data_IF_193051463320
#
_entry.id   IF_193051463320
#
_cell.length_a   1.000
_cell.length_b   1.000
_cell.length_c   1.000
_cell.angle_alpha   90.00
_cell.angle_beta   90.00
_cell.angle_gamma   90.00
#
_symmetry.space_group_name_H-M   'P 1'
#
loop_
_entity.id
_entity.type
_entity.pdbx_description
1 polymer ?
#
# COMPACT_ATOMS: atom_id res chain seq x y z
N UNK A 1 -16.15 26.33 11.08
CA UNK A 1 -14.51 26.67 10.53
C UNK A 1 -14.03 24.75 10.25
N UNK A 2 -13.62 24.93 9.46
CA UNK A 2 -12.39 23.34 9.60
C UNK A 2 -11.35 23.42 10.28
N UNK A 3 -11.73 22.02 10.77
CA UNK A 3 -10.67 21.29 11.43
C UNK A 3 -9.39 20.74 11.09
N UNK A 4 -8.40 21.47 11.87
CA UNK A 4 -6.80 20.81 10.88
C UNK A 4 -7.06 19.62 11.13
N UNK A 5 -6.25 18.80 10.22
CA UNK A 5 -6.27 17.16 10.30
C UNK A 5 -5.63 16.74 11.10
N UNK A 6 -4.19 17.80 10.88
CA UNK A 6 -2.73 17.29 11.38
C UNK A 6 -2.01 18.58 12.40
N UNK A 7 -2.19 18.28 13.48
CA UNK A 7 -0.91 19.18 14.35
C UNK A 7 0.26 18.90 14.74
N UNK A 8 1.43 19.65 14.45
CA UNK A 8 2.48 19.29 14.71
C UNK A 8 2.85 20.12 16.10
N UNK A 9 2.96 19.94 17.08
CA UNK A 9 3.43 19.89 18.26
C UNK A 9 5.19 20.05 18.04
N UNK A 10 5.76 21.07 19.00
CA UNK A 10 7.57 20.75 19.03
C UNK A 10 7.99 20.90 18.10
N UNK A 11 7.63 22.05 16.90
CA UNK A 11 8.57 22.34 16.08
C UNK A 11 9.18 23.64 16.61
N UNK A 12 10.73 23.99 16.70
CA UNK A 12 11.33 25.15 17.74
C UNK A 12 10.69 26.33 16.27
N UNK A 13 11.37 27.75 17.03
CA UNK A 13 11.15 28.93 16.01
C UNK A 13 11.93 28.85 14.63
N UNK A 14 12.84 28.03 14.14
CA UNK A 14 13.84 28.35 12.94
C UNK A 14 13.99 26.76 12.64
N UNK A 15 12.70 26.03 12.98
CA UNK A 15 13.42 24.37 12.09
C UNK A 15 12.17 24.12 11.14
N UNK A 16 12.55 23.21 10.05
CA UNK A 16 12.27 23.50 8.90
C UNK A 16 11.73 21.25 9.01
N UNK A 17 10.12 21.75 8.95
CA UNK A 17 9.51 20.70 8.44
C UNK A 17 9.70 20.13 6.59
N UNK A 18 9.91 19.12 6.47
CA UNK A 18 9.77 18.72 5.41
C UNK A 18 8.98 17.22 5.55
N UNK A 19 8.06 17.33 4.74
CA UNK A 19 7.39 15.51 4.23
C UNK A 19 8.04 14.73 3.52
N UNK A 20 8.73 13.78 4.26
CA UNK A 20 9.28 12.41 3.51
C UNK A 20 7.97 11.68 3.39
N UNK A 21 8.11 11.93 2.06
CA UNK A 21 6.68 10.90 1.13
C UNK A 21 7.53 9.43 0.98
N UNK A 22 7.08 8.26 2.03
CA UNK A 22 7.49 7.53 1.81
C UNK A 22 6.24 6.70 0.62
N UNK A 23 7.10 6.32 -0.53
CA UNK A 23 5.41 5.62 -1.62
C UNK A 23 5.75 3.95 -1.36
N UNK A 24 5.16 3.47 -0.80
CA UNK A 24 4.93 2.22 -0.51
C UNK A 24 3.60 1.75 -1.33
N UNK A 25 3.75 0.65 -2.03
CA UNK A 25 2.78 0.09 -2.95
C UNK A 25 2.60 -1.52 -1.94
N UNK A 26 1.29 -1.15 -1.90
CA UNK A 26 0.61 -2.44 -1.30
C UNK A 26 -0.61 -3.68 -2.04
N UNK A 27 -0.12 -4.68 -1.87
CA UNK A 27 -0.95 -5.49 -2.82
C UNK A 27 -1.97 -6.32 -1.58
N UNK A 28 -3.15 -6.42 -2.38
CA UNK A 28 -4.41 -6.98 -1.92
C UNK A 28 -4.58 -7.92 -2.87
N UNK A 29 -5.22 -9.46 -1.87
CA UNK A 29 -5.93 -10.41 -2.26
C UNK A 29 -7.27 -10.41 -1.94
N UNK A 30 -8.16 -11.29 -2.72
CA UNK A 30 -9.62 -11.47 -2.53
C UNK A 30 -10.08 -12.54 -2.84
N UNK A 31 -10.98 -13.61 -2.82
CA UNK A 31 -11.78 -14.54 -3.94
C UNK A 31 -13.19 -13.95 -3.83
N UNK A 32 -13.61 -12.97 -3.22
CA UNK A 32 -14.95 -12.19 -3.22
C UNK A 32 -15.16 -11.37 -4.20
N UNK A 33 -14.01 -10.96 -5.14
CA UNK A 33 -14.26 -9.73 -5.99
C UNK A 33 -15.78 -10.31 -6.71
N UNK A 34 -16.91 -9.10 -7.18
CA UNK A 34 -17.51 -9.41 -8.15
C UNK A 34 -17.02 -8.39 -9.14
N UNK A 35 -17.60 -8.55 -10.35
CA UNK A 35 -16.87 -7.33 -11.63
C UNK A 35 -17.95 -5.93 -11.38
N UNK A 36 -18.90 -6.08 -10.53
CA UNK A 36 -19.74 -4.54 -10.38
C UNK A 36 -18.97 -4.43 -9.05
N UNK A 37 -18.24 -4.52 -8.73
CA UNK A 37 -18.29 -3.98 -6.80
C UNK A 37 -17.10 -2.96 -7.16
N UNK A 38 -17.34 -1.92 -7.13
CA UNK A 38 -16.58 -0.83 -6.82
C UNK A 38 -15.84 -0.81 -5.22
N UNK A 39 -14.23 -1.13 -4.96
CA UNK A 39 -13.49 -0.98 -4.07
C UNK A 39 -13.34 0.73 -3.64
N UNK A 40 -14.56 0.95 -2.56
CA UNK A 40 -14.83 2.19 -2.19
C UNK A 40 -13.80 2.46 -1.11
N UNK A 41 -12.86 3.05 -0.78
CA UNK A 41 -12.18 3.51 0.17
C UNK A 41 -10.74 2.34 0.73
N UNK A 42 -10.36 2.31 1.92
CA UNK A 42 -9.66 1.68 2.10
C UNK A 42 -9.62 0.13 2.64
N UNK A 43 -8.45 -0.34 2.01
CA UNK A 43 -9.00 -1.79 1.91
C UNK A 43 -8.65 -2.02 3.43
N UNK A 44 -9.72 -2.92 4.41
CA UNK A 44 -9.50 -2.74 5.96
C UNK A 44 -8.56 -4.20 6.05
N UNK A 45 -8.60 -5.21 4.95
CA UNK A 45 -7.16 -6.62 5.33
C UNK A 45 -6.02 -6.12 5.37
N UNK A 46 -5.22 -6.86 5.79
CA UNK A 46 -4.04 -6.67 6.01
C UNK A 46 -3.25 -7.18 4.46
N UNK A 47 -2.47 -6.24 3.90
CA UNK A 47 -2.16 -6.05 3.00
C UNK A 47 -0.91 -7.49 2.74
N UNK A 48 -0.87 -8.35 1.64
CA UNK A 48 -0.10 -9.14 1.20
C UNK A 48 1.16 -8.67 1.33
N UNK A 49 1.50 -8.01 0.66
CA UNK A 49 2.96 -7.64 0.28
C UNK A 49 2.65 -6.09 0.41
N UNK A 50 4.09 -5.50 0.61
CA UNK A 50 4.25 -4.04 0.65
C UNK A 50 5.70 -3.92 0.03
N UNK A 51 5.58 -2.72 -1.07
CA UNK A 51 7.09 -2.76 -1.63
C UNK A 51 7.22 -0.96 -1.58
N UNK A 52 8.46 -1.26 -1.93
CA UNK A 52 9.05 0.50 -1.60
C UNK A 52 8.71 0.74 -3.54
N UNK A 53 8.06 1.69 -3.78
CA UNK A 53 7.88 1.89 -4.98
C UNK A 53 9.08 2.70 -5.66
N UNK A 54 10.03 3.27 -5.18
CA UNK A 54 11.87 3.48 -5.08
C UNK A 54 12.50 3.05 -5.42
N UNK A 55 11.67 2.06 -5.45
CA UNK A 55 13.12 0.54 -5.50
C UNK A 55 12.66 -0.40 -6.47
N UNK A 56 11.51 -0.11 -7.38
CA UNK A 56 11.02 -0.42 -8.46
C UNK A 56 11.54 -0.03 -10.12
N UNK A 57 11.69 -0.79 -11.02
CA UNK A 57 12.36 -0.43 -11.95
C UNK A 57 10.77 0.14 -12.56
N UNK A 58 11.06 1.38 -13.59
CA UNK A 58 9.55 2.23 -14.08
C UNK A 58 8.74 0.22 -14.68
N UNK A 59 9.30 -0.32 -15.16
CA UNK A 59 8.41 -1.52 -15.32
C UNK A 59 8.60 -2.51 -14.62
N UNK A 60 7.71 -2.95 -13.81
CA UNK A 60 7.94 -4.33 -13.36
C UNK A 60 7.25 -5.28 -13.40
N UNK A 61 7.33 -6.90 -13.35
CA UNK A 61 6.68 -8.03 -13.67
C UNK A 61 6.26 -8.65 -12.24
N UNK A 62 5.89 -9.21 -11.88
CA UNK A 62 5.50 -10.27 -10.59
C UNK A 62 4.97 -11.52 -11.16
N UNK A 63 5.33 -12.94 -11.04
CA UNK A 63 4.96 -13.82 -11.13
C UNK A 63 3.37 -13.59 -9.79
N UNK A 64 2.27 -14.09 -9.97
CA UNK A 64 1.28 -14.80 -8.59
C UNK A 64 1.19 -16.22 -9.10
N UNK A 65 1.16 -16.97 -7.56
CA UNK A 65 0.98 -18.64 -7.74
C UNK A 65 0.35 -18.65 -6.22
N UNK A 66 -0.59 -19.58 -6.51
CA UNK A 66 -1.32 -19.94 -5.26
C UNK A 66 -0.90 -21.52 -5.16
N UNK A 67 -0.98 -22.22 -4.06
CA UNK A 67 -0.79 -23.25 -3.66
C UNK A 67 -1.85 -24.59 -3.46
N UNK A 68 -2.23 -25.28 -4.08
CA UNK A 68 -2.85 -25.72 -4.27
C UNK A 68 -3.48 -26.54 -2.78
N UNK A 69 -2.54 -26.87 -2.12
CA UNK A 69 -3.37 -27.62 -1.32
C UNK A 69 -3.51 -26.79 -0.26
N UNK A 70 -2.71 -25.86 0.42
CA UNK A 70 -3.19 -25.19 1.71
C UNK A 70 -3.82 -23.59 0.62
N UNK A 71 -4.00 -23.45 -0.40
CA UNK A 71 -4.73 -22.08 -1.06
C UNK A 71 -4.13 -20.77 -1.01
N UNK A 72 -2.78 -21.12 0.05
CA UNK A 72 -1.98 -19.84 -0.24
C UNK A 72 -1.45 -19.15 -0.98
N UNK A 73 -1.62 -17.73 -1.35
CA UNK A 73 -0.66 -16.77 -2.80
C UNK A 73 0.24 -16.69 -2.41
N UNK A 74 1.43 -16.73 -3.40
CA UNK A 74 2.96 -16.23 -3.50
C UNK A 74 2.80 -15.04 -4.61
N UNK A 75 3.51 -14.00 -4.19
CA UNK A 75 4.16 -13.27 -5.31
C UNK A 75 5.78 -12.94 -5.08
N UNK A 76 6.27 -13.43 -6.17
CA UNK A 76 7.73 -13.32 -6.65
C UNK A 76 8.00 -12.41 -8.05
N UNK A 77 9.15 -12.18 -8.02
CA UNK A 77 9.96 -11.09 -8.95
C UNK A 77 10.17 -11.94 -10.31
N UNK A 78 9.61 -11.81 -11.23
CA UNK A 78 9.41 -12.49 -12.63
C UNK A 78 11.30 -12.47 -13.47
#
# INVERSE_FOLDING_TARGET
MPTPVLYLSDIGDSSRVTAKFTSVLPIYITSDYEETDIVRGQVDTPAMWMQDLTTLAQSTTWNLARDPTTGRYSIDHA
#
